data_IF_049253056549
#
_entry.id   IF_049253056549
#
_cell.length_a   1.000
_cell.length_b   1.000
_cell.length_c   1.000
_cell.angle_alpha   90.00
_cell.angle_beta   90.00
_cell.angle_gamma   90.00
#
_symmetry.space_group_name_H-M   'P 1'
#
loop_
_entity.id
_entity.type
_entity.pdbx_description
1 polymer ?
#
# COMPACT_ATOMS: atom_id res chain seq x y z
N UNK A 1 13.16 4.59 5.72
CA UNK A 1 13.67 5.05 7.26
C UNK A 1 14.45 4.64 7.92
N UNK A 2 15.55 3.36 7.65
CA UNK A 2 16.43 2.40 8.42
C UNK A 2 16.23 2.29 9.76
N UNK A 3 16.57 0.94 9.74
CA UNK A 3 16.70 0.41 11.11
C UNK A 3 16.51 -0.62 11.02
N UNK A 4 15.75 -1.68 11.87
CA UNK A 4 15.20 -2.61 12.43
C UNK A 4 13.31 -2.56 12.01
N UNK A 5 12.57 -3.24 11.64
CA UNK A 5 11.17 -3.51 11.64
C UNK A 5 10.37 -3.74 12.60
N UNK A 6 11.22 -4.47 13.67
CA UNK A 6 11.20 -4.87 14.87
C UNK A 6 11.23 -4.37 16.21
N UNK A 7 9.72 -3.98 16.69
CA UNK A 7 10.76 -3.38 18.06
C UNK A 7 10.15 -4.25 19.38
N UNK A 8 10.88 -4.36 20.68
CA UNK A 8 10.97 -5.61 21.91
C UNK A 8 9.39 -4.87 22.26
N UNK A 9 8.23 -5.24 22.66
CA UNK A 9 7.74 -4.91 23.97
C UNK A 9 8.19 -4.75 25.34
N UNK A 10 8.67 -3.53 25.85
CA UNK A 10 9.52 -3.69 27.09
C UNK A 10 9.22 -4.25 28.06
N UNK A 11 10.09 -5.58 28.49
CA UNK A 11 9.67 -5.92 29.71
C UNK A 11 8.83 -7.32 29.06
N UNK A 12 8.71 -7.60 27.81
CA UNK A 12 8.76 -8.94 27.44
C UNK A 12 9.72 -9.33 26.79
N UNK A 13 9.27 -10.74 25.98
CA UNK A 13 10.16 -11.15 24.93
C UNK A 13 9.19 -10.87 23.76
N UNK A 14 8.04 -10.31 23.40
CA UNK A 14 7.28 -10.22 22.59
C UNK A 14 7.79 -9.09 21.69
N UNK A 15 7.87 -9.24 20.54
CA UNK A 15 8.35 -8.10 19.05
C UNK A 15 6.69 -7.67 18.27
N UNK A 16 6.83 -6.41 17.95
CA UNK A 16 5.83 -6.41 17.04
C UNK A 16 6.69 -5.56 15.96
N UNK A 17 5.86 -6.14 14.60
CA UNK A 17 6.23 -5.15 13.67
C UNK A 17 5.67 -3.79 12.98
N UNK A 18 6.70 -3.02 12.63
CA UNK A 18 6.48 -1.73 11.77
C UNK A 18 7.25 -1.36 11.03
N UNK A 19 6.44 -1.04 10.02
CA UNK A 19 6.91 -0.88 8.46
C UNK A 19 7.24 0.81 8.23
N UNK A 20 7.01 1.77 9.07
CA UNK A 20 7.19 2.80 9.41
C UNK A 20 7.43 3.12 10.68
N UNK A 21 7.01 3.94 11.16
CA UNK A 21 7.47 4.61 12.34
C UNK A 21 6.75 3.23 13.70
N UNK A 22 7.86 3.23 14.55
CA UNK A 22 7.49 2.75 15.73
C UNK A 22 6.16 2.94 16.50
N UNK A 23 5.89 3.63 16.42
CA UNK A 23 4.70 4.54 17.16
C UNK A 23 3.58 3.92 16.11
N UNK A 24 3.62 2.87 14.98
CA UNK A 24 2.96 2.99 13.84
C UNK A 24 2.82 1.42 14.24
N UNK A 25 2.71 -0.03 14.70
CA UNK A 25 2.41 -1.09 14.76
C UNK A 25 1.88 -1.31 13.60
N UNK A 26 2.05 -2.47 12.96
CA UNK A 26 1.67 -3.09 11.41
C UNK A 26 0.39 -3.63 12.28
N UNK A 27 -0.71 -4.17 11.85
CA UNK A 27 -1.83 -4.63 12.19
C UNK A 27 -2.01 -6.31 11.53
N UNK A 28 -2.19 -7.42 12.25
CA UNK A 28 -2.02 -8.45 11.50
C UNK A 28 -3.27 -8.86 11.31
N UNK A 29 -3.39 -8.33 9.51
CA UNK A 29 -4.72 -8.88 8.62
C UNK A 29 -5.16 -10.17 8.28
N UNK A 30 -3.99 -10.90 8.75
CA UNK A 30 -4.50 -12.46 8.64
C UNK A 30 -5.55 -12.86 9.92
N UNK A 31 -5.79 -12.18 11.09
CA UNK A 31 -6.46 -12.78 12.19
C UNK A 31 -8.06 -11.57 11.44
N UNK A 32 -8.82 -12.81 10.89
CA UNK A 32 -10.26 -12.35 10.23
C UNK A 32 -10.93 -11.48 11.32
N UNK A 33 -10.62 -11.77 13.09
CA UNK A 33 -11.56 -10.71 13.75
C UNK A 33 -10.78 -8.98 13.90
N UNK A 34 -9.72 -9.04 13.62
CA UNK A 34 -9.30 -7.68 13.57
C UNK A 34 -9.32 -7.20 12.02
N UNK A 35 -9.73 -7.62 10.94
CA UNK A 35 -10.46 -7.41 9.95
C UNK A 35 -11.60 -7.01 9.79
N UNK A 36 -12.69 -7.86 10.50
CA UNK A 36 -14.33 -7.08 10.92
C UNK A 36 -13.71 -6.32 11.84
N UNK A 37 -13.24 -5.67 12.78
CA UNK A 37 -13.00 -4.59 13.37
C UNK A 37 -12.83 -3.70 12.83
N UNK A 38 -11.91 -3.61 11.61
CA UNK A 38 -12.17 -2.62 10.51
C UNK A 38 -12.77 -2.34 9.93
N UNK A 39 -13.34 -3.27 9.64
CA UNK A 39 -14.82 -2.55 8.88
C UNK A 39 -16.25 -2.03 9.33
N UNK A 40 -15.68 -2.69 10.65
CA UNK A 40 -17.27 -2.01 11.93
C UNK A 40 -16.82 -0.71 11.81
N UNK A 41 -15.44 -0.40 11.74
CA UNK A 41 -14.95 0.92 12.14
C UNK A 41 -15.10 2.26 11.16
N UNK A 42 -14.69 1.13 9.38
CA UNK A 42 -15.05 2.01 8.22
C UNK A 42 -16.65 2.37 8.47
N UNK A 43 -17.35 1.18 8.30
CA UNK A 43 -18.87 1.41 8.25
C UNK A 43 -19.14 2.14 9.26
N UNK A 44 -19.00 2.40 9.70
CA UNK A 44 -19.49 3.21 11.13
C UNK A 44 -19.18 4.69 10.97
N UNK A 45 -17.81 5.40 10.00
CA UNK A 45 -18.07 6.68 9.67
C UNK A 45 -18.41 6.34 8.28
N UNK A 46 -18.87 5.76 7.08
CA UNK A 46 -19.93 5.72 6.37
C UNK A 46 -21.65 6.17 6.89
N UNK A 47 -22.12 5.44 7.98
CA UNK A 47 -22.92 5.78 8.55
C UNK A 47 -23.37 7.08 8.73
N UNK A 48 -22.38 7.27 9.39
CA UNK A 48 -22.47 9.29 9.67
C UNK A 48 -22.33 10.26 8.39
N UNK A 49 -22.62 9.71 7.36
CA UNK A 49 -22.33 9.92 6.06
C UNK A 49 -20.95 10.97 5.48
N UNK A 50 -20.07 10.58 5.68
CA UNK A 50 -18.57 10.48 5.08
C UNK A 50 -18.79 9.52 3.78
N UNK A 51 -18.21 10.77 2.38
CA UNK A 51 -18.74 10.28 1.03
C UNK A 51 -17.44 9.13 0.75
N UNK A 52 -16.15 8.55 1.83
CA UNK A 52 -15.69 7.58 1.29
C UNK A 52 -14.20 7.54 2.22
N UNK A 53 -13.51 6.89 1.78
CA UNK A 53 -12.02 6.84 2.15
C UNK A 53 -10.65 7.00 0.97
N UNK A 54 -9.77 7.45 1.39
CA UNK A 54 -7.99 7.62 1.04
C UNK A 54 -7.79 6.16 2.08
N UNK A 55 -7.18 5.48 1.42
CA UNK A 55 -6.53 4.41 2.15
C UNK A 55 -5.18 4.42 1.76
N UNK A 56 -4.35 4.26 3.27
CA UNK A 56 -2.87 4.57 2.73
C UNK A 56 -2.43 3.04 2.76
N UNK A 57 -1.21 3.38 2.17
CA UNK A 57 -0.37 2.02 2.06
C UNK A 57 -1.30 0.79 1.65
N UNK A 58 -2.24 0.70 1.53
CA UNK A 58 -2.72 -0.51 1.56
C UNK A 58 -1.86 -1.69 0.99
N UNK A 59 -1.02 -1.42 -0.05
CA UNK A 59 -0.04 -2.63 -0.31
C UNK A 59 0.44 -3.73 0.57
N UNK A 60 0.30 -2.62 1.74
CA UNK A 60 1.64 -3.87 3.11
C UNK A 60 0.70 -4.26 3.98
N UNK A 61 -0.81 -4.32 3.78
CA UNK A 61 -1.25 -5.07 4.93
C UNK A 61 -1.13 -6.74 4.70
N UNK A 62 -0.43 -7.17 3.46
CA UNK A 62 -0.21 -8.37 3.32
C UNK A 62 1.12 -8.87 3.27
N UNK A 63 1.57 -9.67 4.56
CA UNK A 63 3.05 -9.83 4.84
C UNK A 63 3.22 -11.58 4.32
N UNK A 64 4.89 -11.54 3.58
CA UNK A 64 4.91 -12.60 3.63
C UNK A 64 5.43 -13.96 5.14
N UNK A 65 4.28 -14.42 4.94
CA UNK A 65 4.68 -15.65 5.84
C UNK A 65 4.98 -17.24 5.51
N UNK A 66 5.76 -17.68 6.82
CA UNK A 66 6.24 -17.25 7.73
C UNK A 66 7.29 -15.74 7.52
N UNK A 67 7.56 -15.87 8.74
CA UNK A 67 8.64 -14.43 8.17
C UNK A 67 9.96 -14.94 8.76
N UNK A 68 10.93 -14.48 7.48
CA UNK A 68 11.88 -15.10 7.50
C UNK A 68 13.57 -13.45 7.17
N UNK A 69 14.53 -14.10 7.66
CA UNK A 69 15.32 -13.06 7.31
C UNK A 69 15.60 -12.99 6.12
N UNK A 70 15.89 -11.99 5.22
CA UNK A 70 16.43 -11.59 4.36
C UNK A 70 18.04 -11.34 3.73
N UNK A 71 18.46 -11.59 2.86
CA UNK A 71 19.79 -11.62 2.72
C UNK A 71 19.97 -9.83 2.76
N UNK A 72 21.44 -9.42 3.27
CA UNK A 72 21.46 -7.87 3.10
C UNK A 72 22.24 -7.22 1.74
N UNK A 73 21.59 -6.32 1.64
CA UNK A 73 21.73 -5.96 -0.03
C UNK A 73 22.31 -4.36 -0.31
N UNK A 74 23.01 -4.39 0.81
CA UNK A 74 23.52 -3.22 1.02
C UNK A 74 25.05 -3.20 2.18
N UNK A 75 25.50 -2.45 2.17
CA UNK A 75 26.57 -2.30 3.40
C UNK A 75 26.67 -2.08 4.27
N UNK A 76 25.62 -1.58 4.89
CA UNK A 76 25.05 -1.01 6.09
C UNK A 76 24.17 -2.68 6.86
N UNK A 77 24.62 -3.85 5.88
CA UNK A 77 23.61 -5.05 6.46
C UNK A 77 22.29 -4.70 6.53
N UNK A 78 21.47 -4.11 5.70
CA UNK A 78 20.80 -4.06 5.83
C UNK A 78 20.08 -4.30 4.36
N UNK A 79 18.90 -4.85 4.15
CA UNK A 79 18.22 -5.35 2.89
C UNK A 79 17.17 -3.89 2.81
N UNK A 80 16.25 -4.00 1.59
CA UNK A 80 15.97 -3.23 1.12
C UNK A 80 14.42 -3.95 0.91
N UNK A 81 13.42 -3.36 2.15
CA UNK A 81 12.19 -3.62 2.33
C UNK A 81 10.78 -4.13 1.09
N UNK A 82 11.53 -3.17 -0.44
CA UNK A 82 10.63 -2.83 -0.84
C UNK A 82 10.01 -4.99 -1.94
N UNK A 83 11.27 -5.69 -1.86
CA UNK A 83 10.85 -6.87 -2.17
C UNK A 83 9.98 -7.87 -1.33
N UNK A 84 9.87 -7.20 -0.09
CA UNK A 84 8.70 -8.18 0.67
C UNK A 84 7.56 -6.99 1.01
N UNK A 85 7.54 -6.04 0.50
CA UNK A 85 6.28 -5.56 0.63
C UNK A 85 5.60 -5.50 -0.77
N UNK A 86 4.51 -5.13 -0.87
CA UNK A 86 3.74 -4.98 -2.49
C UNK A 86 2.44 -6.20 -2.75
N UNK A 87 2.48 -6.28 -4.14
CA UNK A 87 1.86 -7.68 -4.14
C UNK A 87 2.11 -8.61 -3.83
N UNK A 88 1.84 -8.74 -1.97
CA UNK A 88 1.76 -10.40 -2.06
C UNK A 88 0.53 -11.24 -2.31
N UNK A 89 0.79 -12.36 -2.41
CA UNK A 89 0.17 -13.13 -2.87
C UNK A 89 -1.02 -13.75 -1.86
N UNK A 90 -2.59 -13.58 -2.16
CA UNK A 90 -3.68 -13.12 -0.92
C UNK A 90 -4.61 -11.76 -0.39
N UNK A 91 -2.76 -10.56 -1.19
CA UNK A 91 -3.25 -8.97 -0.73
C UNK A 91 -4.99 -9.25 -1.56
N UNK A 92 -5.04 -9.58 -2.86
CA UNK A 92 -6.79 -9.82 -3.25
C UNK A 92 -7.38 -9.76 -2.82
N UNK A 93 -7.39 -11.11 -1.81
CA UNK A 93 -8.22 -11.63 -0.93
C UNK A 93 -9.06 -10.36 -0.26
N UNK A 94 -8.11 -9.44 0.52
CA UNK A 94 -8.23 -8.84 1.61
C UNK A 94 -9.06 -7.82 1.08
N UNK A 95 -8.29 -7.35 0.29
CA UNK A 95 -8.69 -6.02 -0.34
C UNK A 95 -10.55 -6.03 -1.02
N UNK A 96 -10.48 -7.26 -1.89
CA UNK A 96 -11.93 -7.99 -2.21
C UNK A 96 -12.56 -7.88 -0.74
N UNK A 97 -12.78 -8.42 0.00
CA UNK A 97 -13.18 -8.42 1.57
C UNK A 97 -13.75 -7.17 1.76
N UNK A 98 -12.51 -6.25 1.86
CA UNK A 98 -13.02 -5.05 2.86
C UNK A 98 -13.66 -3.95 1.51
N UNK A 99 -13.67 -4.40 0.44
CA UNK A 99 -14.80 -3.58 -0.56
C UNK A 99 -15.88 -4.06 -0.62
N UNK A 100 -16.64 -5.38 -0.68
CA UNK A 100 -17.67 -6.28 -0.34
C UNK A 100 -18.58 -5.53 0.92
N UNK A 101 -17.17 -5.53 1.77
CA UNK A 101 -17.53 -5.34 3.14
C UNK A 101 -18.28 -3.94 3.71
N UNK A 102 -17.50 -3.18 2.98
CA UNK A 102 -17.79 -1.54 3.40
C UNK A 102 -18.04 -0.57 2.38
N UNK A 103 -16.78 -0.07 1.21
CA UNK A 103 -17.36 0.50 0.10
C UNK A 103 -18.72 0.23 -1.00
N UNK A 104 -18.77 -0.92 -1.27
CA UNK A 104 -19.63 -1.33 -2.06
C UNK A 104 -21.06 -1.10 -1.66
N UNK A 105 -21.60 -1.46 -0.34
CA UNK A 105 -23.08 -1.05 -0.17
C UNK A 105 -23.16 0.10 0.52
N UNK A 106 -22.24 0.82 0.56
CA UNK A 106 -22.45 2.18 0.72
C UNK A 106 -22.27 3.22 -0.43
N UNK A 107 -21.91 2.74 -1.78
CA UNK A 107 -21.63 3.12 -2.53
C UNK A 107 -20.96 4.11 -2.49
N UNK A 108 -19.75 3.99 -1.66
CA UNK A 108 -18.79 5.20 -1.16
C UNK A 108 -17.33 5.45 -2.41
N UNK A 109 -17.37 6.44 -2.25
CA UNK A 109 -15.62 6.53 -3.54
C UNK A 109 -14.49 6.27 -2.31
N UNK A 110 -13.77 5.72 -2.83
CA UNK A 110 -12.28 5.25 -2.40
C UNK A 110 -11.40 5.12 -3.48
N UNK A 111 -10.35 5.65 -2.97
CA UNK A 111 -8.75 5.80 -3.43
C UNK A 111 -8.11 5.23 -2.61
N UNK A 112 -7.08 4.50 -3.39
CA UNK A 112 -6.00 3.64 -2.65
C UNK A 112 -4.37 4.25 -3.13
N UNK A 113 -3.84 3.98 -1.96
CA UNK A 113 -2.42 4.33 -2.13
C UNK A 113 -1.33 2.40 -2.52
N UNK A 114 -1.59 3.00 -3.82
CA UNK A 114 -1.14 1.41 -4.78
C UNK A 114 0.22 1.66 -5.27
N UNK A 115 1.54 1.23 -5.07
CA UNK A 115 2.64 1.32 -5.55
C UNK A 115 2.86 -0.52 -6.41
N UNK A 116 3.34 0.10 -7.35
CA UNK A 116 4.05 -1.08 -7.99
C UNK A 116 3.09 -2.05 -8.57
N UNK A 117 2.22 -1.39 -9.14
CA UNK A 117 1.25 -2.30 -10.04
C UNK A 117 1.79 -2.20 -11.98
N UNK A 118 1.63 -3.48 -12.63
CA UNK A 118 2.01 -3.85 -13.67
C UNK A 118 0.23 -2.94 -14.12
N UNK A 119 0.51 -2.63 -15.58
CA UNK A 119 -0.60 -1.89 -16.36
C UNK A 119 -1.43 -2.43 -16.71
N UNK A 120 -1.24 -3.83 -16.74
CA UNK A 120 -2.45 -5.36 -16.72
C UNK A 120 -3.30 -5.37 -15.31
N UNK A 121 -2.72 -4.88 -14.74
CA UNK A 121 -3.30 -5.30 -13.34
C UNK A 121 -4.58 -3.97 -12.87
N UNK A 122 -4.16 -2.48 -13.53
CA UNK A 122 -4.64 -1.31 -13.00
C UNK A 122 -6.15 -1.61 -12.96
N UNK A 123 -6.89 -2.16 -13.98
CA UNK A 123 -8.87 -2.20 -14.51
C UNK A 123 -8.95 -3.59 -13.52
N UNK A 124 -7.96 -4.07 -12.49
CA UNK A 124 -8.49 -5.03 -11.38
C UNK A 124 -8.53 -4.08 -10.23
N UNK A 125 -8.09 -2.85 -10.13
CA UNK A 125 -7.69 -1.83 -8.86
C UNK A 125 -8.71 -0.75 -8.96
N UNK A 126 -8.63 -0.18 -10.00
CA UNK A 126 -9.71 0.73 -10.53
C UNK A 126 -11.23 0.27 -11.37
N UNK A 127 -12.17 0.97 -10.75
CA UNK A 127 -13.75 0.45 -11.36
C UNK A 127 -14.78 0.60 -10.09
N UNK A 128 -16.16 -0.07 -10.83
CA UNK A 128 -17.07 0.07 -10.09
C UNK A 128 -17.27 -1.07 -9.16
N UNK A 129 -16.79 -2.43 -9.92
CA UNK A 129 -16.67 -3.70 -9.28
C UNK A 129 -14.98 -4.31 -9.11
N UNK A 130 -14.46 -3.07 -9.15
CA UNK A 130 -12.65 -3.38 -8.46
C UNK A 130 -12.53 -3.07 -6.90
N UNK A 131 -11.45 -3.06 -6.22
CA UNK A 131 -11.05 -3.17 -4.95
C UNK A 131 -11.23 -1.53 -4.89
N UNK A 132 -10.88 -0.37 -5.69
CA UNK A 132 -11.35 0.68 -5.70
C UNK A 132 -11.78 1.72 -6.71
N UNK A 133 -12.15 2.72 -6.25
CA UNK A 133 -12.99 3.61 -7.39
C UNK A 133 -12.06 4.22 -7.80
N UNK A 134 -10.83 4.61 -7.67
CA UNK A 134 -9.47 5.52 -8.14
C UNK A 134 -8.09 5.05 -7.23
N UNK A 135 -7.15 4.47 -7.70
CA UNK A 135 -5.92 4.83 -7.24
C UNK A 135 -5.10 6.31 -6.92
N UNK A 136 -3.64 6.41 -6.46
CA UNK A 136 -3.24 7.24 -6.48
C UNK A 136 -2.32 6.94 -7.76
N UNK A 137 -1.94 7.92 -8.76
CA UNK A 137 -1.04 7.97 -9.82
C UNK A 137 0.61 8.71 -9.56
N UNK A 138 1.56 7.16 -9.24
CA UNK A 138 2.89 7.52 -8.65
C UNK A 138 3.78 7.97 -9.95
N UNK A 139 3.57 7.76 -10.97
CA UNK A 139 4.29 7.24 -12.21
C UNK A 139 5.48 9.20 -12.42
N UNK A 140 4.86 10.24 -12.00
CA UNK A 140 5.24 11.30 -12.36
C UNK A 140 6.02 11.65 -11.24
N UNK A 141 5.94 10.66 -10.27
CA UNK A 141 6.91 10.60 -9.02
C UNK A 141 8.33 10.40 -9.32
N UNK A 142 7.77 9.14 -10.47
CA UNK A 142 9.45 8.50 -11.19
C UNK A 142 9.69 9.00 -11.73
N UNK A 143 9.49 10.12 -12.55
CA UNK A 143 10.24 11.07 -14.01
C UNK A 143 11.27 11.62 -12.82
N UNK A 144 12.60 12.02 -13.73
CA UNK A 144 13.98 12.14 -12.95
C UNK A 144 14.10 11.30 -11.76
N UNK A 145 14.03 10.59 -11.35
CA UNK A 145 14.56 9.43 -10.26
C UNK A 145 15.54 8.90 -10.81
N UNK A 146 17.02 8.69 -10.18
CA UNK A 146 17.94 8.25 -10.01
C UNK A 146 17.89 6.66 -9.69
N UNK A 147 19.38 6.22 -9.48
CA UNK A 147 19.24 4.47 -9.00
C UNK A 147 19.35 4.70 -7.34
N UNK A 148 19.25 6.28 -6.85
CA UNK A 148 19.86 6.31 -5.45
C UNK A 148 18.03 6.87 -4.84
N UNK A 149 17.13 7.03 -6.05
CA UNK A 149 15.68 6.52 -5.24
C UNK A 149 15.53 8.36 -5.25
N UNK A 150 14.37 8.52 -4.19
CA UNK A 150 13.64 9.87 -3.64
C UNK A 150 14.89 11.10 -3.72
N UNK A 151 16.31 10.55 -3.20
CA UNK A 151 17.14 11.28 -2.69
C UNK A 151 18.45 12.05 -3.55
N UNK A 152 17.60 11.34 -5.02
CA UNK A 152 18.91 11.81 -5.94
C UNK A 152 18.17 11.62 -7.10
N UNK A 153 17.39 13.40 -7.52
CA UNK A 153 16.16 13.02 -8.18
C UNK A 153 16.88 14.51 -9.21
N UNK A 154 17.41 14.03 -10.80
CA UNK A 154 17.01 15.18 -11.82
C UNK A 154 15.90 15.58 -11.97
N UNK A 155 15.71 17.56 -12.20
CA UNK A 155 14.89 18.17 -12.32
C UNK A 155 14.48 16.90 -14.28
N UNK A 156 12.95 16.59 -14.35
CA UNK A 156 12.66 15.88 -15.76
C UNK A 156 12.58 17.22 -16.63
N UNK A 157 12.71 16.84 -18.01
CA UNK A 157 12.37 17.80 -18.70
C UNK A 157 10.83 18.15 -18.67
N UNK A 158 10.35 18.84 -19.60
CA UNK A 158 8.77 19.42 -19.71
C UNK A 158 7.88 18.03 -20.44
N UNK A 159 9.09 17.40 -22.20
CA UNK A 159 8.94 16.35 -22.32
C UNK A 159 8.69 14.82 -21.57
N UNK A 160 9.83 14.65 -20.54
CA UNK A 160 9.82 13.47 -20.47
C UNK A 160 8.49 13.71 -18.99
N UNK A 161 8.12 14.42 -18.36
CA UNK A 161 7.06 14.42 -17.89
C UNK A 161 5.87 14.55 -18.07
N UNK A 162 5.43 14.69 -19.13
CA UNK A 162 4.02 14.85 -20.48
C UNK A 162 3.92 13.55 -20.71
N UNK A 163 5.66 12.42 -21.31
CA UNK A 163 5.06 11.46 -21.49
C UNK A 163 5.05 9.99 -20.10
N UNK A 164 4.88 10.82 -19.29
CA UNK A 164 4.70 10.16 -17.58
C UNK A 164 3.13 10.22 -17.75
N UNK A 165 2.43 11.59 -17.72
CA UNK A 165 0.93 11.78 -17.87
C UNK A 165 0.41 10.85 -18.93
N UNK A 166 0.75 11.22 -20.25
CA UNK A 166 0.02 10.26 -21.46
C UNK A 166 0.38 8.78 -20.61
N UNK A 167 1.21 8.32 -20.49
CA UNK A 167 1.14 7.04 -20.15
C UNK A 167 0.20 6.80 -19.10
N UNK A 168 0.15 7.44 -18.16
CA UNK A 168 -0.82 7.22 -17.10
C UNK A 168 -1.98 7.09 -17.40
N UNK A 169 -2.79 8.45 -18.42
CA UNK A 169 -3.80 8.29 -19.16
C UNK A 169 -4.17 7.47 -19.99
N UNK A 170 -3.36 6.63 -20.44
CA UNK A 170 -3.88 5.07 -21.67
C UNK A 170 -4.22 4.40 -20.59
N UNK A 171 -2.88 4.50 -19.61
CA UNK A 171 -3.63 2.99 -19.17
C UNK A 171 -4.92 2.92 -18.01
N UNK A 172 -5.72 4.14 -17.76
CA UNK A 172 -6.88 4.53 -16.97
C UNK A 172 -7.86 4.68 -17.46
N UNK A 173 -7.83 4.83 -19.12
CA UNK A 173 -8.69 4.49 -19.95
C UNK A 173 -9.38 3.13 -20.17
#
# INVERSE_FOLDING_TARGET
FGGSVWENVEGTDWYYLHMFHKKQPDLNWENPKLREEIYKMMNWWLDKGIAGFRVDAIMNIKKPLPFQDYPADREDGLCNVGGILGSQEGLRDFLNEMHEKTTKPHHAFSVGEVFGLDDSDISRFIGDDAYFTSIFDFRQNGAGQTMLGWYDCKVPTPDEYKECCFTSQKVSE
#
